data_IF_416960701437
#
_entry.id   IF_416960701437
#
_cell.length_a   1.000
_cell.length_b   1.000
_cell.length_c   1.000
_cell.angle_alpha   90.00
_cell.angle_beta   90.00
_cell.angle_gamma   90.00
#
_symmetry.space_group_name_H-M   'P 1'
#
loop_
_entity.id
_entity.type
_entity.pdbx_description
1 polymer ?
#
# COMPACT_ATOMS: atom_id res chain seq x y z
N UNK A 1 -6.64 -2.24 13.93
CA UNK A 1 -7.96 -2.53 13.33
C UNK A 1 -7.54 -2.12 11.86
N UNK A 2 -6.40 -2.31 11.25
CA UNK A 2 -6.18 -2.22 9.61
C UNK A 2 -5.80 -3.71 8.59
N UNK A 3 -5.48 -4.43 9.67
CA UNK A 3 -5.08 -6.01 8.94
C UNK A 3 -6.25 -6.58 8.20
N UNK A 4 -7.55 -6.16 8.93
CA UNK A 4 -8.54 -7.08 8.31
C UNK A 4 -9.05 -6.58 6.43
N UNK A 5 -8.55 -5.36 5.96
CA UNK A 5 -8.67 -5.27 4.70
C UNK A 5 -7.51 -5.73 4.22
N UNK A 6 -6.36 -6.08 4.54
CA UNK A 6 -5.74 -6.64 3.76
C UNK A 6 -5.56 -8.73 3.34
N UNK A 7 -6.34 -9.20 4.40
CA UNK A 7 -6.57 -10.23 4.65
C UNK A 7 -8.00 -10.47 3.97
N UNK A 8 -8.00 -9.68 3.80
CA UNK A 8 -9.99 -9.75 3.33
C UNK A 8 -9.83 -9.13 1.85
N UNK A 9 -9.20 -8.11 1.43
CA UNK A 9 -9.15 -7.99 -0.09
C UNK A 9 -8.17 -9.02 -0.50
N UNK A 10 -6.92 -9.63 -0.22
CA UNK A 10 -6.55 -10.52 -0.97
C UNK A 10 -7.02 -11.58 -0.82
N UNK A 11 -8.20 -12.49 -0.02
CA UNK A 11 -8.84 -13.52 -0.07
C UNK A 11 -9.65 -13.21 -0.96
N UNK A 12 -10.34 -12.30 -1.25
CA UNK A 12 -11.76 -11.71 -2.05
C UNK A 12 -11.27 -11.07 -3.45
N UNK A 13 -10.34 -10.80 -3.56
CA UNK A 13 -9.58 -10.55 -4.73
C UNK A 13 -9.05 -11.64 -5.61
N UNK A 14 -8.27 -12.67 -4.83
CA UNK A 14 -8.15 -13.70 -5.10
C UNK A 14 -8.43 -14.75 -5.89
N UNK A 15 -10.11 -15.00 -5.03
CA UNK A 15 -11.16 -15.73 -4.80
C UNK A 15 -12.28 -15.00 -5.84
N UNK A 16 -11.71 -14.16 -6.59
CA UNK A 16 -12.53 -13.24 -8.08
C UNK A 16 -11.74 -13.20 -9.21
N UNK A 17 -10.44 -13.46 -8.97
CA UNK A 17 -9.48 -13.17 -10.22
C UNK A 17 -9.31 -14.91 -10.09
N UNK A 18 -10.06 -15.29 -11.57
CA UNK A 18 -9.64 -16.47 -12.03
C UNK A 18 -8.08 -16.12 -13.02
N UNK A 19 -7.30 -15.23 -12.76
CA UNK A 19 -5.97 -14.79 -13.46
C UNK A 19 -5.20 -14.57 -12.66
N UNK A 20 -4.32 -15.85 -12.70
CA UNK A 20 -3.08 -16.69 -11.60
C UNK A 20 -1.81 -15.15 -12.22
N UNK A 21 -2.17 -14.48 -13.25
CA UNK A 21 -1.27 -13.70 -13.17
C UNK A 21 -1.48 -12.44 -12.77
N UNK A 22 -2.81 -12.26 -12.68
CA UNK A 22 -2.77 -10.99 -11.97
C UNK A 22 -2.95 -11.10 -9.97
N UNK A 23 -2.88 -12.57 -9.69
CA UNK A 23 -2.76 -13.03 -8.49
C UNK A 23 -0.88 -12.85 -7.99
N UNK A 24 -0.04 -13.43 -8.81
CA UNK A 24 1.08 -13.39 -8.76
C UNK A 24 1.57 -11.81 -8.91
N UNK A 25 1.02 -10.81 -9.73
CA UNK A 25 1.15 -9.41 -9.12
C UNK A 25 0.86 -9.27 -8.17
N UNK A 26 -0.06 -8.96 -7.78
CA UNK A 26 -0.43 -9.14 -6.33
C UNK A 26 0.37 -9.56 -5.22
N UNK A 27 0.51 -10.73 -5.24
CA UNK A 27 1.97 -11.09 -4.33
C UNK A 27 2.56 -10.75 -3.92
N UNK A 28 3.66 -10.30 -5.34
CA UNK A 28 4.76 -9.52 -5.27
C UNK A 28 4.11 -8.05 -4.91
N UNK A 29 3.18 -7.19 -4.88
CA UNK A 29 3.32 -6.11 -4.59
C UNK A 29 2.96 -6.20 -3.06
N UNK A 30 2.40 -7.30 -2.55
CA UNK A 30 2.28 -6.89 -0.62
C UNK A 30 3.76 -7.61 -0.02
N UNK A 31 4.39 -8.32 -0.98
CA UNK A 31 5.75 -9.00 -0.51
C UNK A 31 6.46 -7.47 -0.27
N UNK A 32 6.57 -6.64 -1.50
CA UNK A 32 7.37 -5.63 -1.57
C UNK A 32 6.43 -4.29 -0.64
N UNK A 33 5.90 -4.58 -0.19
CA UNK A 33 5.10 -3.44 0.48
C UNK A 33 4.68 -2.29 -0.18
N UNK A 34 3.93 -2.66 -1.09
CA UNK A 34 4.05 -1.30 -2.38
C UNK A 34 5.16 -0.48 -3.06
N UNK A 35 6.31 -0.89 -2.84
CA UNK A 35 7.62 -0.53 -3.01
C UNK A 35 8.05 -1.54 -4.35
N UNK A 36 7.02 -0.86 -5.34
CA UNK A 36 7.40 -2.20 -6.81
C UNK A 36 7.36 -1.05 -8.00
N UNK A 37 7.19 -0.94 -9.16
CA UNK A 37 7.02 -0.12 -10.11
C UNK A 37 6.16 -0.95 -11.20
N UNK A 38 5.01 -0.46 -11.74
CA UNK A 38 4.10 -1.26 -12.34
C UNK A 38 5.09 -2.05 -13.60
N UNK A 39 6.09 -1.41 -14.33
CA UNK A 39 6.73 -3.00 -15.12
C UNK A 39 7.32 -4.02 -14.28
N UNK A 40 7.63 -4.27 -13.10
CA UNK A 40 7.91 -5.35 -12.44
C UNK A 40 6.13 -5.85 -12.11
N UNK A 41 5.37 -5.45 -11.95
CA UNK A 41 4.30 -5.85 -11.76
C UNK A 41 3.40 -6.31 -12.93
N UNK A 42 3.73 -5.97 -13.95
CA UNK A 42 3.24 -6.30 -15.22
C UNK A 42 4.34 -7.82 -15.93
N UNK A 43 5.45 -7.46 -15.21
CA UNK A 43 6.33 -8.78 -15.67
C UNK A 43 5.98 -10.05 -14.88
N UNK A 44 5.88 -9.84 -13.38
CA UNK A 44 5.79 -10.62 -12.35
C UNK A 44 3.86 -11.54 -12.63
N UNK A 45 3.39 -10.51 -13.43
CA UNK A 45 1.69 -10.78 -14.03
C UNK A 45 2.28 -11.16 -15.40
N UNK A 46 3.19 -11.45 -15.97
CA UNK A 46 3.29 -12.22 -17.38
C UNK A 46 2.47 -11.05 -18.30
N UNK A 47 2.80 -9.76 -18.62
CA UNK A 47 1.57 -9.34 -18.86
C UNK A 47 2.55 -7.74 -19.58
N UNK A 48 1.80 -7.17 -19.73
CA UNK A 48 2.09 -5.76 -20.74
C UNK A 48 1.75 -4.97 -19.68
N UNK A 49 1.89 -3.60 -18.99
CA UNK A 49 1.78 -2.59 -18.46
C UNK A 49 0.19 -2.54 -19.08
N UNK A 50 -0.43 -2.14 -20.09
CA UNK A 50 -1.73 -1.85 -20.23
C UNK A 50 -3.01 -3.03 -20.21
N UNK A 51 -2.11 -4.52 -20.40
CA UNK A 51 -3.16 -5.52 -20.04
C UNK A 51 -2.92 -5.57 -18.60
N UNK A 52 -2.01 -5.19 -17.57
CA UNK A 52 -2.09 -5.07 -15.91
C UNK A 52 -3.05 -4.14 -15.79
N UNK A 53 -3.16 -2.95 -16.30
CA UNK A 53 -4.25 -1.82 -16.16
C UNK A 53 -5.44 -2.52 -16.06
N UNK A 54 -5.94 -2.89 -17.36
CA UNK A 54 -7.03 -3.33 -17.71
C UNK A 54 -7.48 -4.29 -16.95
N UNK A 55 -6.66 -5.19 -16.33
CA UNK A 55 -7.20 -6.32 -15.11
C UNK A 55 -7.22 -6.14 -13.58
N UNK A 56 -6.72 -4.77 -13.73
CA UNK A 56 -6.72 -4.17 -12.38
C UNK A 56 -8.45 -3.47 -12.26
N UNK A 57 -8.25 -2.54 -13.44
CA UNK A 57 -9.84 -2.23 -13.71
C UNK A 57 -11.11 -2.88 -13.34
N UNK A 58 -10.62 -3.92 -14.11
CA UNK A 58 -11.85 -5.36 -13.98
C UNK A 58 -11.94 -5.93 -12.88
N UNK A 59 -10.71 -6.16 -11.99
CA UNK A 59 -10.92 -7.33 -10.65
C UNK A 59 -10.91 -6.87 -9.80
N UNK A 60 -10.05 -5.14 -9.28
CA UNK A 60 -9.38 -4.27 -8.20
C UNK A 60 -10.37 -3.03 -8.46
N UNK A 61 -11.28 -2.66 -9.55
CA UNK A 61 -11.61 -1.35 -9.06
C UNK A 61 -10.67 0.10 -9.33
N UNK A 62 -9.67 -0.47 -8.78
CA UNK A 62 -8.59 0.64 -8.62
C UNK A 62 -7.32 1.06 -9.58
N UNK A 63 -6.89 1.21 -10.62
CA UNK A 63 -5.56 1.48 -11.24
C UNK A 63 -4.23 1.03 -10.40
N UNK A 64 -3.34 0.28 -11.24
CA UNK A 64 -2.27 -0.80 -10.13
C UNK A 64 -1.16 0.68 -9.33
N UNK A 65 -1.24 1.71 -10.38
CA UNK A 65 0.17 2.94 -9.37
C UNK A 65 -1.12 3.11 -8.20
N UNK A 66 -2.06 3.42 -8.21
CA UNK A 66 -2.81 3.75 -7.29
C UNK A 66 -2.82 2.66 -6.12
N UNK A 67 -3.01 1.53 -6.58
CA UNK A 67 -2.77 0.47 -5.74
C UNK A 67 -1.95 0.21 -4.93
N UNK A 68 -0.68 0.12 -5.63
CA UNK A 68 0.88 0.50 -5.16
C UNK A 68 0.92 1.28 -3.83
N UNK A 69 -0.10 3.05 -4.14
CA UNK A 69 0.64 3.97 -2.81
C UNK A 69 -0.54 3.50 -1.82
N UNK A 70 -1.93 3.06 -2.01
CA UNK A 70 -2.51 2.25 -0.77
C UNK A 70 -2.03 1.53 0.11
N UNK A 71 -0.91 -0.12 -0.78
CA UNK A 71 -0.68 -1.17 0.14
C UNK A 71 0.64 -0.29 0.82
N UNK A 72 1.05 0.74 0.42
CA UNK A 72 2.60 1.50 0.80
C UNK A 72 1.92 2.06 1.95
N UNK A 73 0.89 2.95 2.11
CA UNK A 73 0.66 3.48 3.07
C UNK A 73 -0.05 2.44 4.05
N UNK A 74 -0.62 1.71 3.26
CA UNK A 74 -0.81 0.19 4.76
C UNK A 74 0.80 0.19 5.66
N UNK A 75 1.50 -0.05 4.58
CA UNK A 75 3.07 -0.33 5.60
C UNK A 75 3.98 0.96 6.37
N UNK A 76 3.15 1.84 6.08
CA UNK A 76 2.95 3.31 6.84
C UNK A 76 2.40 3.40 7.75
N UNK A 77 1.44 2.77 8.52
CA UNK A 77 0.48 2.46 9.01
C UNK A 77 0.68 1.44 10.27
N UNK A 78 1.42 0.30 9.71
CA UNK A 78 1.92 -0.55 10.21
C UNK A 78 2.95 -0.10 11.35
N UNK A 79 4.01 0.90 10.92
CA UNK A 79 5.36 1.45 11.35
C UNK A 79 4.51 2.42 12.33
N UNK A 80 3.16 2.49 12.45
CA UNK A 80 2.33 3.68 13.64
C UNK A 80 3.24 3.75 15.04
N UNK A 81 4.02 4.22 15.46
CA UNK A 81 4.98 3.90 16.80
C UNK A 81 4.33 5.33 17.55
N UNK A 82 5.05 5.22 18.84
CA UNK A 82 4.88 6.72 19.43
C UNK A 82 6.30 7.59 18.80
N UNK A 83 6.88 7.21 18.42
CA UNK A 83 8.01 8.07 17.91
C UNK A 83 8.87 7.10 16.78
N UNK A 84 8.22 7.43 15.72
CA UNK A 84 9.02 6.72 14.95
C UNK A 84 10.42 8.17 13.74
N UNK A 85 11.37 7.34 13.97
CA UNK A 85 11.92 7.72 12.82
C UNK A 85 11.46 7.73 11.18
N UNK A 86 10.88 8.72 11.01
CA UNK A 86 10.15 9.18 10.02
C UNK A 86 11.19 9.21 8.46
N UNK A 87 12.24 9.38 8.18
CA UNK A 87 13.21 9.50 7.35
C UNK A 87 13.72 7.63 7.42
N UNK A 88 13.59 7.04 8.29
CA UNK A 88 14.17 6.09 8.07
C UNK A 88 12.78 5.11 7.57
N UNK A 89 11.70 5.45 7.86
CA UNK A 89 10.47 4.42 7.30
C UNK A 89 10.47 5.10 6.13
N UNK A 90 10.76 6.32 5.51
CA UNK A 90 10.57 6.48 3.97
C UNK A 90 11.30 5.76 3.59
N UNK A 91 12.35 6.35 3.52
CA UNK A 91 13.77 5.45 3.00
C UNK A 91 13.27 3.57 2.84
N UNK A 92 13.00 2.35 4.31
CA UNK A 92 12.46 1.41 4.18
C UNK A 92 11.27 1.46 2.91
N UNK A 93 10.36 1.93 3.07
CA UNK A 93 9.28 1.90 1.96
C UNK A 93 9.15 2.46 0.61
N UNK A 94 10.27 2.88 0.38
CA UNK A 94 10.55 3.54 -1.34
C UNK A 94 10.16 4.99 -1.34
N UNK A 95 10.15 5.58 -0.52
CA UNK A 95 9.80 7.17 -0.35
C UNK A 95 11.40 7.45 -1.11
N UNK A 96 11.18 8.46 -1.48
CA UNK A 96 12.58 9.26 -1.69
C UNK A 96 12.98 10.37 -0.31
N UNK A 97 12.26 10.52 0.00
CA UNK A 97 11.90 11.47 2.08
C UNK A 97 10.67 11.63 2.49
N UNK A 98 11.00 12.01 4.15
CA UNK A 98 10.07 11.81 4.86
C UNK A 98 8.63 12.96 4.07
N UNK A 99 9.55 14.34 3.46
CA UNK A 99 8.53 14.90 2.66
C UNK A 99 7.82 14.63 1.60
N UNK A 100 8.28 13.36 1.17
CA UNK A 100 7.47 12.42 0.21
C UNK A 100 6.24 11.65 0.68
N UNK A 101 7.13 10.81 2.14
CA UNK A 101 6.03 10.26 2.60
C UNK A 101 4.86 11.01 3.33
N UNK A 102 5.14 12.34 3.90
CA UNK A 102 3.91 13.13 4.27
C UNK A 102 3.24 13.69 3.47
N UNK A 103 3.60 14.01 2.42
CA UNK A 103 2.62 14.23 0.94
C UNK A 103 1.83 13.27 0.84
N UNK A 104 2.30 12.42 0.42
CA UNK A 104 1.44 10.95 0.06
C UNK A 104 0.06 10.53 1.10
N UNK A 105 0.82 10.68 2.18
CA UNK A 105 -0.21 10.44 3.41
C UNK A 105 -1.49 11.42 3.44
N UNK A 106 -1.14 13.11 3.55
CA UNK A 106 -1.76 13.50 3.67
C UNK A 106 -2.80 13.37 2.32
N UNK A 107 -2.36 13.26 0.85
CA UNK A 107 -3.41 13.22 0.08
C UNK A 107 -4.45 12.16 0.23
N UNK A 108 -3.88 10.51 0.35
CA UNK A 108 -4.96 10.07 0.54
C UNK A 108 -5.57 9.57 1.82
N UNK A 109 -4.82 10.38 3.76
CA UNK A 109 -5.52 10.15 4.47
C UNK A 109 -5.92 11.32 5.41
N UNK A 110 -5.91 13.06 4.06
CA UNK A 110 -5.97 14.00 4.52
C UNK A 110 -5.07 14.52 6.47
N UNK A 111 -4.30 13.31 6.24
CA UNK A 111 -3.40 13.60 7.72
C UNK A 111 -2.25 13.65 7.55
N UNK A 112 -0.81 14.01 7.89
CA UNK A 112 0.71 13.52 7.65
C UNK A 112 1.10 12.28 9.01
N UNK A 113 1.64 11.31 8.72
CA UNK A 113 2.34 10.74 9.81
C UNK A 113 2.38 11.31 11.07
N UNK A 114 2.80 12.01 11.68
CA UNK A 114 2.89 12.47 12.72
C UNK A 114 1.76 13.13 13.26
N UNK A 115 0.86 13.51 12.40
CA UNK A 115 -0.75 14.16 13.18
C UNK A 115 -1.42 12.26 13.47
N UNK A 116 -1.34 11.33 12.86
CA UNK A 116 -1.80 10.29 13.14
C UNK A 116 -1.30 9.47 13.99
N UNK A 117 -0.14 9.27 14.22
CA UNK A 117 0.59 9.32 15.56
C UNK A 117 -0.09 10.14 17.05
N UNK A 118 -0.01 10.74 17.02
CA UNK A 118 -0.94 12.15 17.87
C UNK A 118 -2.10 11.64 18.27
N UNK A 119 -2.58 11.44 17.23
CA UNK A 119 -4.52 11.25 17.04
C UNK A 119 -4.24 9.81 17.65
N UNK A 120 -3.22 8.81 17.50
CA UNK A 120 -3.85 7.75 17.96
C UNK A 120 -3.15 7.85 19.92
N UNK A 121 -2.20 8.73 20.04
CA UNK A 121 -2.34 8.46 21.30
C UNK A 121 -3.24 9.64 22.10
N UNK A 122 -4.01 10.44 21.50
CA UNK A 122 -5.34 10.86 21.98
C UNK A 122 -6.21 10.00 22.27
N UNK A 123 -6.44 8.59 21.21
CA UNK A 123 -7.29 7.41 21.35
C UNK A 123 -7.15 6.31 22.22
N UNK A 124 -5.82 6.12 22.50
CA UNK A 124 -5.30 4.55 23.70
C UNK A 124 -5.34 5.63 24.92
N UNK A 125 -6.03 6.18 25.68
CA UNK A 125 -6.32 6.18 27.37
C UNK A 125 -4.77 5.97 27.59
N UNK A 126 -3.99 6.44 28.47
CA UNK A 126 -2.97 6.45 29.12
C UNK A 126 -2.76 4.93 30.40
N UNK A 127 -2.55 3.86 29.89
CA UNK A 127 -2.74 3.23 30.77
C UNK A 127 -1.22 2.76 31.18
#
# INVERSE_FOLDING_TARGET
MFGLLDAFFCAHLLDRADDVGLARGLALLFEREGDVTIRELARAAGTSERTLRRRFDTHVGLGPKRFCRVVRLQAVLRRLRAAPDWARVALDLGYADQAHLARETRELLGASPTELVRQRGLLAPSG
#
